data_IF_265646318459
#
_entry.id   IF_265646318459
#
_cell.length_a   1.000
_cell.length_b   1.000
_cell.length_c   1.000
_cell.angle_alpha   90.00
_cell.angle_beta   90.00
_cell.angle_gamma   90.00
#
_symmetry.space_group_name_H-M   'P 1'
#
loop_
_entity.id
_entity.type
_entity.pdbx_description
1 polymer ?
#
# COMPACT_ATOMS: atom_id res chain seq x y z
N UNK A 1 -6.39 -0.50 19.66
CA UNK A 1 -4.86 -0.60 19.33
C UNK A 1 -5.36 -0.23 17.43
N UNK A 2 -4.71 1.25 17.31
CA UNK A 2 -4.87 1.82 15.92
C UNK A 2 -4.51 1.18 15.00
N UNK A 3 -4.81 0.24 14.03
CA UNK A 3 -4.82 -0.30 12.93
C UNK A 3 -4.33 0.45 11.89
N UNK A 4 -2.84 1.41 11.95
CA UNK A 4 -3.11 1.99 10.60
C UNK A 4 -2.16 1.65 9.53
N UNK A 5 -2.15 1.86 8.21
CA UNK A 5 -1.46 1.43 7.59
C UNK A 5 -0.76 2.44 6.49
N UNK A 6 0.58 2.22 6.49
CA UNK A 6 1.39 2.90 5.21
C UNK A 6 1.31 2.16 4.33
N UNK A 7 0.80 2.79 2.86
CA UNK A 7 0.62 2.24 2.24
C UNK A 7 1.55 3.20 0.71
N UNK A 8 2.20 2.63 0.28
CA UNK A 8 2.81 3.52 -1.10
C UNK A 8 2.41 2.48 -2.03
N UNK A 9 1.78 3.27 -3.33
CA UNK A 9 1.40 2.57 -3.97
C UNK A 9 2.61 3.59 -5.27
N UNK A 10 3.22 2.04 -6.49
CA UNK A 10 4.09 2.87 -7.23
C UNK A 10 3.50 3.11 -8.65
N UNK A 11 3.16 4.26 -9.21
CA UNK A 11 2.35 4.40 -10.22
C UNK A 11 3.05 4.94 -11.34
N UNK A 12 2.33 4.42 -12.51
CA UNK A 12 2.62 4.61 -13.93
C UNK A 12 2.28 6.30 -14.03
N UNK A 13 3.46 7.08 -14.87
CA UNK A 13 2.82 8.74 -14.91
C UNK A 13 1.82 8.86 -15.93
N UNK A 14 1.62 7.46 -16.57
CA UNK A 14 0.11 7.43 -17.41
C UNK A 14 -0.84 7.55 -17.20
N UNK A 15 -1.40 7.34 -16.02
CA UNK A 15 -2.10 7.47 -14.86
C UNK A 15 -1.91 8.30 -14.53
N UNK A 16 -3.45 9.04 -14.44
CA UNK A 16 -3.74 10.01 -13.22
C UNK A 16 -3.55 9.98 -12.03
N UNK A 17 -2.82 10.97 -11.37
CA UNK A 17 -2.50 10.67 -9.27
C UNK A 17 -3.71 10.11 -8.47
N UNK A 18 -4.47 10.66 -9.21
CA UNK A 18 -6.48 10.35 -8.53
C UNK A 18 -6.38 8.91 -9.12
N UNK A 19 -6.47 8.38 -10.23
CA UNK A 19 -6.70 7.10 -10.50
C UNK A 19 -5.93 6.24 -10.51
N UNK A 20 -4.74 6.53 -10.19
CA UNK A 20 -3.68 5.37 -9.19
C UNK A 20 -4.08 4.82 -7.84
N UNK A 21 -4.61 3.58 -7.59
CA UNK A 21 -5.16 2.98 -6.61
C UNK A 21 -4.69 1.65 -6.31
N UNK A 22 -5.16 1.41 -5.72
CA UNK A 22 -4.44 -1.00 -5.33
C UNK A 22 -4.65 -1.32 -6.65
N UNK A 23 -5.72 -1.38 -7.52
CA UNK A 23 -5.81 -2.20 -8.37
C UNK A 23 -5.44 -1.42 -9.63
N UNK A 24 -4.87 -0.71 -9.46
CA UNK A 24 -3.99 -0.08 -11.23
C UNK A 24 -2.53 0.86 -10.66
N UNK A 25 -1.84 0.60 -9.64
CA UNK A 25 -0.48 0.65 -9.00
C UNK A 25 0.56 -0.92 -9.83
N UNK A 26 1.17 -0.48 -10.35
CA UNK A 26 2.63 -1.43 -10.93
C UNK A 26 2.94 -1.79 -9.76
N UNK A 27 2.95 -1.31 -8.75
CA UNK A 27 3.54 -2.18 -7.64
C UNK A 27 3.02 -1.87 -6.24
N UNK A 28 2.93 -1.86 -5.38
CA UNK A 28 2.15 -1.97 -3.51
C UNK A 28 3.40 -2.15 -2.25
N UNK A 29 3.40 -1.48 -1.78
CA UNK A 29 4.03 -1.65 -0.07
C UNK A 29 3.27 -1.20 0.67
N UNK A 30 2.95 -2.19 1.76
CA UNK A 30 2.64 -2.04 2.85
C UNK A 30 3.16 -2.42 4.00
N UNK A 31 3.23 -1.25 5.09
CA UNK A 31 3.77 -1.04 6.33
C UNK A 31 2.67 -0.95 7.65
N UNK A 32 2.72 -1.87 8.32
CA UNK A 32 2.24 -1.35 9.74
C UNK A 32 1.93 -0.04 10.45
N UNK A 33 1.52 0.74 10.86
CA UNK A 33 1.45 1.63 11.86
C UNK A 33 0.69 1.83 12.98
N UNK A 34 1.01 1.88 14.02
CA UNK A 34 0.17 2.76 15.07
C UNK A 34 -0.30 3.70 15.74
N UNK A 35 0.21 4.86 15.14
CA UNK A 35 0.19 6.29 15.17
C UNK A 35 -0.06 6.87 13.42
N UNK A 36 -0.59 7.93 13.50
CA UNK A 36 -0.21 9.06 12.04
C UNK A 36 0.96 9.59 11.66
N UNK A 37 1.53 10.24 12.62
CA UNK A 37 2.72 10.28 12.96
C UNK A 37 3.87 9.27 12.11
N UNK A 38 4.11 7.63 13.06
CA UNK A 38 4.48 7.09 12.32
C UNK A 38 4.16 6.40 11.14
N UNK A 39 3.07 6.22 10.58
CA UNK A 39 2.83 6.65 9.49
C UNK A 39 3.39 7.67 8.29
N UNK A 40 3.31 8.86 8.42
CA UNK A 40 4.28 9.64 7.99
C UNK A 40 5.59 9.32 7.72
N UNK A 41 6.34 9.07 9.27
CA UNK A 41 8.17 8.43 9.08
C UNK A 41 8.10 7.32 8.09
N UNK A 42 7.13 6.26 7.60
CA UNK A 42 6.92 5.38 6.89
C UNK A 42 7.12 5.62 5.57
N UNK A 43 5.74 6.37 5.42
CA UNK A 43 5.78 7.22 4.17
C UNK A 43 6.67 7.77 3.39
N UNK A 44 7.59 8.06 4.06
CA UNK A 44 9.18 9.44 3.54
C UNK A 44 9.96 8.40 3.17
N UNK A 45 10.10 6.85 4.31
CA UNK A 45 11.11 5.91 3.79
C UNK A 45 10.61 4.84 2.74
N UNK A 46 9.40 4.42 2.83
CA UNK A 46 8.94 3.93 1.43
C UNK A 46 9.15 4.74 0.29
N UNK A 47 8.82 6.03 -0.27
CA UNK A 47 8.66 6.63 -1.08
C UNK A 47 10.49 6.89 -1.59
N UNK A 48 11.31 6.87 -0.65
CA UNK A 48 12.87 6.84 -0.89
C UNK A 48 13.13 5.37 -1.41
N UNK A 49 12.28 4.44 -0.60
CA UNK A 49 12.92 3.03 -1.00
C UNK A 49 12.73 2.30 -2.91
N UNK A 50 11.16 3.62 -2.96
CA UNK A 50 10.80 3.20 -4.69
C UNK A 50 11.50 4.08 -5.37
N UNK A 51 12.84 4.54 -5.39
CA UNK A 51 13.29 5.37 -6.39
C UNK A 51 13.61 4.35 -7.61
N UNK A 52 13.90 5.03 -8.33
CA UNK A 52 13.98 4.50 -10.14
C UNK A 52 15.48 5.22 -10.74
N UNK A 53 16.30 4.92 -11.41
CA UNK A 53 16.78 5.46 -12.34
C UNK A 53 16.33 6.10 -13.27
N UNK A 54 16.73 7.08 -13.86
CA UNK A 54 16.07 8.27 -15.02
C UNK A 54 16.10 7.44 -15.88
N UNK A 55 14.86 7.43 -16.12
CA UNK A 55 13.96 6.43 -17.11
C UNK A 55 12.70 5.96 -16.89
N UNK A 56 12.33 5.72 -15.86
CA UNK A 56 11.18 4.99 -15.38
C UNK A 56 10.04 5.97 -15.42
N UNK A 57 9.63 6.60 -16.48
CA UNK A 57 7.86 7.43 -15.85
C UNK A 57 7.20 7.06 -15.05
N UNK A 58 7.85 6.87 -13.66
CA UNK A 58 6.65 6.60 -12.89
C UNK A 58 6.84 7.29 -11.47
N UNK A 59 6.14 7.74 -10.26
CA UNK A 59 5.46 8.13 -9.40
C UNK A 59 4.97 7.63 -8.30
N UNK A 60 5.43 7.73 -7.15
CA UNK A 60 5.01 7.27 -5.95
C UNK A 60 3.96 7.96 -5.24
N UNK A 61 2.36 7.39 -4.85
CA UNK A 61 1.50 7.77 -3.86
C UNK A 61 1.75 7.09 -2.79
N UNK A 62 2.06 8.10 -1.35
CA UNK A 62 1.78 7.60 -0.23
C UNK A 62 0.65 7.59 0.35
N UNK A 63 -0.42 6.46 1.15
CA UNK A 63 -1.42 6.95 1.95
C UNK A 63 -1.41 6.88 3.18
N UNK A 64 -2.05 6.84 4.39
CA UNK A 64 -2.45 6.54 5.65
C UNK A 64 -3.79 5.90 5.68
N UNK A 65 -3.82 4.37 5.20
CA UNK A 65 -5.43 3.95 5.33
C UNK A 65 -5.62 3.07 6.97
N UNK A 66 -6.75 3.05 7.59
CA UNK A 66 -6.89 2.58 8.36
C UNK A 66 -7.19 0.98 7.55
N UNK A 67 -7.03 0.13 7.87
CA UNK A 67 -6.71 -1.41 8.61
C UNK A 67 -8.23 -1.37 8.43
N UNK A 68 -8.63 -2.31 7.58
CA UNK A 68 -10.60 -2.51 7.79
C UNK A 68 -10.66 -3.67 8.96
N UNK A 69 -11.05 -3.38 9.99
CA UNK A 69 -11.30 -4.12 11.45
C UNK A 69 -12.08 -5.54 10.87
N UNK A 70 -12.00 -5.41 9.79
CA UNK A 70 -13.75 -6.80 9.39
C UNK A 70 -12.50 -7.75 9.03
N UNK A 71 -11.00 -7.90 9.06
CA UNK A 71 -10.55 -8.92 9.79
C UNK A 71 -10.77 -9.89 10.65
N UNK A 72 -11.21 -9.56 11.42
CA UNK A 72 -11.41 -9.68 13.19
C UNK A 72 -12.93 -10.45 13.50
N UNK A 73 -13.83 -9.49 12.36
CA UNK A 73 -15.05 -10.32 11.74
C UNK A 73 -14.87 -11.84 10.76
N UNK A 74 -14.10 -11.58 10.52
CA UNK A 74 -13.77 -12.48 9.38
C UNK A 74 -13.02 -13.77 10.08
N UNK A 75 -11.82 -13.49 10.70
CA UNK A 75 -11.94 -14.74 11.85
C UNK A 75 -12.65 -15.17 12.80
N UNK A 76 -13.47 -14.34 12.97
CA UNK A 76 -14.96 -14.90 14.41
C UNK A 76 -15.55 -15.70 13.07
N UNK A 77 -15.84 -15.35 12.14
CA UNK A 77 -16.57 -16.15 11.40
C UNK A 77 -15.96 -17.52 10.54
N UNK A 78 -14.80 -18.08 10.82
CA UNK A 78 -13.92 -19.17 10.81
C UNK A 78 -13.06 -18.89 9.33
N UNK A 79 -12.78 -17.48 9.10
CA UNK A 79 -11.76 -17.63 7.84
C UNK A 79 -10.67 -17.61 8.42
N UNK A 80 -9.30 -18.64 8.37
CA UNK A 80 -8.81 -18.46 8.33
C UNK A 80 -7.85 -17.44 7.51
N UNK A 81 -6.93 -16.39 8.39
CA UNK A 81 -5.98 -15.46 7.36
C UNK A 81 -6.03 -15.81 6.33
N UNK A 82 -6.57 -14.85 5.16
CA UNK A 82 -6.53 -14.81 3.81
C UNK A 82 -5.33 -14.38 3.62
N UNK A 83 -3.85 -14.97 4.09
CA UNK A 83 -2.71 -14.11 3.07
C UNK A 83 -3.52 -14.07 1.69
N UNK A 84 -3.82 -12.52 1.77
CA UNK A 84 -3.98 -11.74 0.24
C UNK A 84 -2.89 -11.98 -0.65
N UNK A 85 -2.22 -12.74 -0.88
CA UNK A 85 -1.49 -12.70 -2.01
C UNK A 85 -1.94 -12.77 -2.96
N UNK A 86 -2.04 -11.16 -2.99
CA UNK A 86 -1.68 -10.53 -4.60
C UNK A 86 -1.70 -10.94 -5.73
N UNK A 87 -2.40 -11.86 -6.69
CA UNK A 87 -1.83 -13.08 -7.78
C UNK A 87 -0.52 -11.89 -8.59
N UNK A 88 0.80 -11.87 -8.30
CA UNK A 88 1.14 -11.36 -9.54
C UNK A 88 0.95 -11.77 -10.92
N UNK A 89 0.63 -11.28 -11.61
CA UNK A 89 0.79 -11.80 -13.13
C UNK A 89 2.18 -11.83 -13.68
N UNK A 90 2.64 -12.79 -14.31
CA UNK A 90 3.70 -12.87 -15.05
C UNK A 90 3.28 -12.11 -16.26
N UNK A 91 3.81 -11.40 -16.73
CA UNK A 91 4.27 -10.96 -17.88
C UNK A 91 5.15 -11.46 -18.87
#
# INVERSE_FOLDING_TARGET
>A
MSELLAVALVCSSMIAAQDCSRTTALDIIVSPAHTPMECMIHGQTMAASTWSEEGEKRYVRVTCERRHADLRGLRRAGYAAAIVLVPRHPI
#
